data_IF_773000349628
#
_entry.id   IF_773000349628
#
_cell.length_a   1.000
_cell.length_b   1.000
_cell.length_c   1.000
_cell.angle_alpha   90.00
_cell.angle_beta   90.00
_cell.angle_gamma   90.00
#
_symmetry.space_group_name_H-M   'P 1'
#
loop_
_entity.id
_entity.type
_entity.pdbx_description
1 polymer ?
#
# COMPACT_ATOMS: atom_id res chain seq x y z
N UNK A 1 8.67 -37.85 -47.37
CA UNK A 1 10.00 -38.24 -47.73
C UNK A 1 10.98 -37.45 -46.88
N UNK A 2 11.52 -37.84 -45.57
CA UNK A 2 12.57 -37.36 -44.70
C UNK A 2 13.72 -37.91 -45.40
N UNK A 3 14.45 -36.82 -44.61
CA UNK A 3 16.12 -37.18 -44.89
C UNK A 3 17.09 -35.90 -44.15
N UNK A 4 17.26 -36.46 -43.14
CA UNK A 4 18.04 -36.53 -42.60
C UNK A 4 19.24 -35.47 -42.55
N UNK A 5 19.94 -35.44 -41.18
CA UNK A 5 21.27 -34.64 -40.95
C UNK A 5 22.26 -35.82 -40.84
N UNK A 6 23.74 -35.46 -41.03
CA UNK A 6 24.85 -36.48 -40.42
C UNK A 6 25.19 -34.99 -38.95
N UNK A 7 25.87 -35.48 -38.59
CA UNK A 7 26.81 -34.20 -37.43
C UNK A 7 28.09 -35.56 -37.40
N UNK A 8 29.68 -34.63 -37.58
CA UNK A 8 30.97 -35.52 -36.92
C UNK A 8 31.81 -33.87 -37.03
N UNK A 9 32.36 -33.42 -36.04
CA UNK A 9 33.45 -34.08 -34.63
C UNK A 9 34.63 -33.73 -35.07
N UNK A 10 35.58 -32.94 -34.83
CA UNK A 10 36.97 -32.82 -34.40
C UNK A 10 38.05 -32.69 -35.14
N UNK A 11 39.27 -32.53 -35.07
CA UNK A 11 39.76 -32.11 -33.67
C UNK A 11 41.19 -30.95 -33.94
N UNK A 12 41.23 -30.02 -32.97
CA UNK A 12 42.56 -29.14 -33.09
C UNK A 12 43.80 -28.73 -34.46
N UNK A 13 43.88 -27.68 -33.83
CA UNK A 13 45.25 -27.46 -33.70
C UNK A 13 46.15 -25.99 -33.72
N UNK A 14 46.83 -25.54 -32.69
CA UNK A 14 47.29 -23.90 -32.57
C UNK A 14 47.82 -23.24 -33.16
N UNK A 15 47.76 -22.30 -33.30
CA UNK A 15 49.05 -21.26 -33.66
C UNK A 15 49.07 -20.34 -32.45
N UNK A 16 49.80 -20.14 -32.01
CA UNK A 16 50.69 -18.87 -30.58
C UNK A 16 51.10 -17.54 -31.36
N UNK A 17 50.75 -16.67 -31.26
CA UNK A 17 51.69 -15.34 -30.92
C UNK A 17 51.28 -14.44 -29.94
N UNK A 18 52.66 -14.54 -29.14
CA UNK A 18 52.81 -13.96 -28.15
C UNK A 18 52.88 -12.18 -28.44
N UNK A 19 51.90 -11.69 -26.90
CA UNK A 19 52.16 -10.60 -27.17
C UNK A 19 52.00 -9.83 -25.89
N UNK A 20 53.16 -9.83 -25.05
CA UNK A 20 53.35 -9.59 -23.24
C UNK A 20 52.90 -8.42 -23.13
N UNK A 21 52.33 -8.61 -22.09
CA UNK A 21 51.43 -7.12 -21.31
C UNK A 21 51.08 -7.59 -20.11
N UNK A 22 52.28 -7.29 -18.77
CA UNK A 22 52.20 -7.35 -17.61
C UNK A 22 51.26 -6.86 -16.53
N UNK A 23 50.61 -8.29 -15.90
CA UNK A 23 50.07 -8.40 -15.26
C UNK A 23 50.29 -7.89 -13.54
N UNK A 24 49.63 -6.64 -13.64
CA UNK A 24 49.29 -5.82 -12.09
C UNK A 24 47.72 -6.27 -11.47
N UNK A 25 48.20 -6.59 -10.38
CA UNK A 25 46.98 -7.27 -9.51
C UNK A 25 45.43 -6.21 -9.69
N UNK A 26 44.87 -6.80 -10.01
CA UNK A 26 43.52 -6.18 -10.04
C UNK A 26 42.66 -6.08 -8.95
N UNK A 27 42.86 -4.99 -7.85
CA UNK A 27 41.79 -4.94 -6.54
C UNK A 27 40.43 -5.18 -6.84
N UNK A 28 39.94 -6.40 -6.66
CA UNK A 28 38.70 -6.35 -5.96
C UNK A 28 38.01 -5.65 -5.32
N UNK A 29 37.43 -4.58 -6.44
CA UNK A 29 36.37 -3.41 -5.37
C UNK A 29 34.93 -4.13 -5.53
N UNK A 30 34.59 -4.26 -3.86
CA UNK A 30 32.94 -4.49 -4.40
C UNK A 30 32.22 -3.57 -4.76
N UNK A 31 31.40 -3.74 -5.80
CA UNK A 31 29.88 -3.10 -5.93
C UNK A 31 29.58 -2.70 -4.86
N UNK A 32 29.76 -1.41 -4.79
CA UNK A 32 28.42 -0.02 -3.64
C UNK A 32 27.23 -1.57 -3.59
N UNK A 33 26.97 -2.22 -2.37
CA UNK A 33 25.12 -1.92 -2.12
C UNK A 33 25.29 -0.80 -1.79
N UNK A 34 23.74 -0.65 -2.50
CA UNK A 34 23.17 0.56 -2.26
C UNK A 34 22.73 -0.25 -0.85
N UNK A 35 23.18 0.94 0.44
CA UNK A 35 22.74 0.74 1.89
C UNK A 35 21.01 0.92 1.99
N UNK A 36 21.13 -0.17 2.00
CA UNK A 36 19.55 -0.34 2.67
C UNK A 36 19.13 0.93 4.04
N UNK A 37 18.44 1.84 3.65
CA UNK A 37 18.13 2.74 4.82
C UNK A 37 17.52 2.35 5.39
N UNK A 38 18.65 2.41 6.98
CA UNK A 38 17.54 1.52 8.11
C UNK A 38 16.40 1.62 8.24
N UNK A 39 15.94 0.62 8.76
CA UNK A 39 14.71 0.71 9.24
C UNK A 39 13.98 1.85 9.81
N UNK A 40 13.34 2.84 9.68
CA UNK A 40 13.32 3.92 10.78
C UNK A 40 13.01 3.25 11.93
N UNK A 41 13.54 3.30 13.40
CA UNK A 41 13.63 3.39 14.75
C UNK A 41 12.06 3.17 14.71
N UNK A 42 11.72 1.81 15.68
CA UNK A 42 10.18 1.74 16.04
C UNK A 42 9.52 3.14 16.74
N UNK A 43 9.12 3.83 16.11
CA UNK A 43 8.71 4.93 16.44
C UNK A 43 7.69 4.73 18.06
N UNK A 44 8.30 5.02 19.06
CA UNK A 44 7.80 5.14 20.30
C UNK A 44 6.52 5.80 20.65
N UNK A 45 5.63 5.77 19.10
CA UNK A 45 4.36 5.78 19.18
C UNK A 45 3.58 5.29 20.24
N UNK A 46 3.05 6.58 21.05
CA UNK A 46 2.29 5.89 21.97
C UNK A 46 0.93 5.93 21.34
N UNK A 47 0.64 4.25 22.11
CA UNK A 47 -0.18 3.73 21.03
C UNK A 47 -1.34 4.73 20.57
N UNK A 48 -2.28 4.73 19.87
CA UNK A 48 -3.10 5.40 19.44
C UNK A 48 -4.36 5.21 19.99
N UNK A 49 -5.25 6.27 20.82
CA UNK A 49 -6.22 5.87 21.63
C UNK A 49 -7.05 4.83 21.59
N UNK A 50 -7.29 3.69 22.28
CA UNK A 50 -8.19 2.84 21.73
C UNK A 50 -9.67 3.24 20.99
N UNK A 51 -9.73 2.99 20.32
CA UNK A 51 -10.98 3.35 19.18
C UNK A 51 -11.81 3.41 20.57
N UNK A 52 -12.84 4.94 20.87
CA UNK A 52 -13.51 4.59 21.57
C UNK A 52 -14.80 4.19 21.31
N UNK A 53 -15.32 3.81 22.83
CA UNK A 53 -16.25 2.69 22.59
C UNK A 53 -17.55 3.39 21.78
N UNK A 54 -17.99 2.67 20.84
CA UNK A 54 -19.20 2.87 19.92
C UNK A 54 -20.30 4.02 20.69
N UNK A 55 -20.26 4.92 19.87
CA UNK A 55 -21.74 5.92 19.98
C UNK A 55 -23.14 5.01 19.60
N UNK A 56 -23.77 4.90 20.35
CA UNK A 56 -24.85 3.86 20.58
C UNK A 56 -26.06 4.34 19.15
N UNK A 57 -26.10 3.36 18.79
CA UNK A 57 -27.04 3.14 16.86
C UNK A 57 -28.15 3.93 17.31
N UNK A 58 -28.02 4.92 15.85
CA UNK A 58 -29.25 5.52 16.61
C UNK A 58 -30.59 5.46 15.49
N UNK A 59 -31.04 4.69 16.68
CA UNK A 59 -32.42 3.98 16.70
C UNK A 59 -32.17 2.77 17.04
N UNK A 60 -32.76 1.33 18.06
CA UNK A 60 -32.17 0.51 18.13
C UNK A 60 -33.23 -0.30 17.20
N UNK A 61 -32.28 -1.35 16.22
CA UNK A 61 -33.03 -2.08 15.15
C UNK A 61 -33.77 -3.03 16.27
N UNK A 62 -35.04 -3.53 15.84
CA UNK A 62 -35.77 -4.71 17.17
C UNK A 62 -34.95 -5.67 17.10
N UNK A 63 -34.37 -5.65 18.65
CA UNK A 63 -33.55 -7.03 19.34
C UNK A 63 -34.27 -8.33 19.35
N UNK A 64 -33.57 -9.57 18.58
CA UNK A 64 -34.73 -10.61 19.05
C UNK A 64 -33.95 -11.02 20.07
N UNK A 65 -34.45 -12.20 21.30
CA UNK A 65 -33.70 -13.75 21.62
C UNK A 65 -32.91 -14.09 20.39
N UNK A 66 -31.41 -14.35 20.67
CA UNK A 66 -30.51 -15.13 19.78
C UNK A 66 -30.11 -16.06 21.06
N UNK A 67 -30.06 -17.28 20.64
CA UNK A 67 -29.16 -18.48 21.33
C UNK A 67 -27.65 -18.20 21.00
N UNK A 68 -27.07 -17.85 21.61
CA UNK A 68 -25.55 -17.19 21.47
C UNK A 68 -24.80 -18.64 22.13
N UNK A 69 -23.85 -19.15 21.19
CA UNK A 69 -22.62 -20.13 21.88
C UNK A 69 -21.24 -19.77 21.50
N UNK A 70 -20.93 -19.05 22.57
CA UNK A 70 -19.38 -18.51 22.78
C UNK A 70 -18.96 -18.88 23.90
N UNK A 71 -17.46 -18.79 24.25
CA UNK A 71 -16.34 -18.87 24.91
C UNK A 71 -16.82 -18.76 26.16
N UNK A 72 -18.17 -18.28 26.95
CA UNK A 72 -18.90 -17.80 27.77
C UNK A 72 -19.92 -18.51 28.31
N UNK A 73 -20.21 -19.86 27.04
CA UNK A 73 -21.31 -20.70 27.22
C UNK A 73 -22.82 -20.27 26.17
N UNK A 74 -23.67 -21.15 26.36
CA UNK A 74 -24.92 -21.02 26.18
C UNK A 74 -25.92 -20.27 26.47
N UNK A 75 -26.21 -19.46 26.34
CA UNK A 75 -27.28 -18.12 26.43
C UNK A 75 -28.50 -17.57 25.74
N UNK A 76 -29.55 -17.25 26.24
CA UNK A 76 -30.23 -16.64 25.44
C UNK A 76 -29.96 -14.69 25.83
N UNK A 77 -29.56 -13.73 24.67
CA UNK A 77 -29.42 -12.78 24.65
C UNK A 77 -30.02 -12.05 23.93
N UNK A 78 -30.59 -10.42 23.88
CA UNK A 78 -31.18 -9.90 22.88
C UNK A 78 -29.94 -9.01 22.07
N UNK A 79 -30.16 -9.34 20.65
CA UNK A 79 -29.41 -8.86 19.72
C UNK A 79 -30.31 -8.64 18.86
N UNK A 80 -29.64 -7.05 17.92
CA UNK A 80 -30.06 -7.01 16.43
C UNK A 80 -29.04 -7.63 15.82
N UNK A 81 -29.45 -7.73 14.67
CA UNK A 81 -28.15 -8.47 13.49
C UNK A 81 -26.67 -7.88 13.29
N UNK A 82 -27.13 -6.37 13.71
CA UNK A 82 -26.20 -5.53 13.76
C UNK A 82 -25.06 -5.88 14.76
N UNK A 83 -25.62 -5.95 16.01
CA UNK A 83 -24.81 -6.17 17.34
C UNK A 83 -24.83 -7.63 17.62
N UNK A 84 -25.52 -8.72 16.70
CA UNK A 84 -24.54 -10.26 16.94
C UNK A 84 -23.61 -10.15 15.52
N UNK A 85 -23.43 -9.49 14.58
CA UNK A 85 -22.69 -9.67 13.92
C UNK A 85 -21.27 -9.43 14.29
N UNK A 86 -21.53 -7.93 15.47
CA UNK A 86 -20.11 -7.70 16.15
C UNK A 86 -19.68 -8.19 17.02
N UNK A 87 -20.98 -8.84 17.96
CA UNK A 87 -20.49 -9.85 18.96
C UNK A 87 -19.61 -11.07 18.53
N UNK A 88 -20.09 -11.76 17.68
CA UNK A 88 -19.77 -13.10 16.58
C UNK A 88 -18.04 -12.56 16.42
N UNK A 89 -17.95 -11.39 15.88
CA UNK A 89 -16.44 -10.68 15.64
C UNK A 89 -15.80 -10.79 16.34
N UNK A 90 -16.15 -9.56 17.42
CA UNK A 90 -15.05 -8.86 18.22
C UNK A 90 -15.08 -9.42 19.84
N UNK A 91 -16.67 -10.19 20.15
CA UNK A 91 -16.31 -10.75 21.54
C UNK A 91 -16.28 -12.24 21.82
N UNK A 92 -16.11 -13.12 20.49
CA UNK A 92 -15.91 -14.39 20.62
C UNK A 92 -14.67 -14.90 20.16
N UNK A 93 -14.00 -16.04 20.14
CA UNK A 93 -12.63 -16.63 19.71
C UNK A 93 -12.24 -16.69 17.99
N UNK A 94 -13.38 -15.64 17.53
CA UNK A 94 -14.03 -16.46 16.21
C UNK A 94 -12.72 -15.97 15.12
N UNK A 95 -12.07 -14.90 15.37
CA UNK A 95 -10.66 -14.23 15.00
C UNK A 95 -9.71 -14.30 16.16
N UNK A 96 -7.94 -14.37 15.75
CA UNK A 96 -7.14 -14.06 16.42
C UNK A 96 -6.80 -12.54 16.56
N UNK A 97 -7.69 -12.10 17.95
CA UNK A 97 -7.23 -10.63 18.40
C UNK A 97 -6.07 -10.22 18.62
N UNK A 98 -5.09 -11.21 19.24
CA UNK A 98 -4.47 -10.84 19.63
C UNK A 98 -3.39 -10.96 18.69
N UNK A 99 -3.02 -11.19 17.80
CA UNK A 99 -2.13 -11.28 16.61
C UNK A 99 -1.55 -10.21 16.76
N UNK A 100 -0.01 -10.37 16.56
CA UNK A 100 0.63 -8.96 16.25
C UNK A 100 0.65 -8.62 14.85
N UNK A 101 1.01 -7.31 14.52
CA UNK A 101 0.64 -6.81 13.13
C UNK A 101 2.28 -6.18 13.64
N UNK A 102 2.36 -5.96 11.94
CA UNK A 102 3.75 -5.08 11.37
C UNK A 102 3.53 -4.01 12.04
N UNK A 103 2.46 -3.07 11.90
CA UNK A 103 2.39 -1.81 12.72
C UNK A 103 2.77 -2.02 14.34
N UNK A 104 2.75 -2.84 14.60
CA UNK A 104 2.77 -2.49 15.88
C UNK A 104 1.64 -2.58 16.67
N UNK A 105 0.38 -3.23 16.44
CA UNK A 105 -0.87 -3.19 16.48
C UNK A 105 -1.54 -4.42 16.73
N UNK A 106 -2.58 -4.74 17.04
CA UNK A 106 -3.54 -6.41 16.96
C UNK A 106 -4.31 -6.47 15.97
N UNK A 107 -4.79 -7.69 15.58
CA UNK A 107 -5.82 -8.53 14.56
C UNK A 107 -6.89 -7.19 15.01
N UNK A 108 -7.29 -7.38 16.37
CA UNK A 108 -8.42 -6.79 16.71
C UNK A 108 -8.56 -5.07 15.81
N UNK A 109 -7.11 -4.52 16.25
CA UNK A 109 -6.97 -3.11 15.87
C UNK A 109 -7.45 -2.97 13.89
N UNK A 110 -6.94 -3.86 13.36
CA UNK A 110 -7.59 -4.06 12.01
C UNK A 110 -8.60 -4.80 11.58
N UNK A 111 -9.65 -5.08 12.32
CA UNK A 111 -11.07 -5.59 12.20
C UNK A 111 -11.71 -4.47 13.02
N UNK A 112 -11.31 -3.71 13.63
CA UNK A 112 -11.97 -2.40 14.22
C UNK A 112 -12.12 -0.69 12.81
N UNK A 113 -13.12 -0.80 12.82
CA UNK A 113 -13.36 0.07 11.02
C UNK A 113 -13.21 1.69 12.23
N UNK A 114 -12.75 2.39 11.32
CA UNK A 114 -12.94 4.22 11.44
C UNK A 114 -14.06 4.25 10.92
N UNK A 115 -14.30 5.77 11.48
CA UNK A 115 -15.24 6.13 11.08
C UNK A 115 -15.70 6.53 9.56
N UNK A 116 -14.60 6.92 8.58
CA UNK A 116 -14.85 6.86 7.31
C UNK A 116 -14.78 5.66 6.60
N UNK A 117 -14.24 4.16 6.71
CA UNK A 117 -14.88 3.19 6.43
C UNK A 117 -15.87 2.70 7.17
N UNK A 118 -16.78 3.17 8.07
CA UNK A 118 -18.11 2.43 8.33
C UNK A 118 -18.73 3.52 7.64
N UNK A 119 -18.86 5.04 7.41
CA UNK A 119 -19.75 5.90 6.26
C UNK A 119 -19.62 5.00 5.09
N UNK A 120 -18.36 4.52 4.82
CA UNK A 120 -18.35 3.87 3.59
C UNK A 120 -18.39 2.22 3.27
N UNK A 121 -18.90 2.05 4.12
CA UNK A 121 -19.51 0.48 4.55
C UNK A 121 -20.79 -0.16 4.16
N UNK A 122 -20.89 -1.14 3.18
CA UNK A 122 -22.27 -1.11 2.95
C UNK A 122 -22.67 -1.34 1.59
N UNK A 123 -23.40 -2.55 1.04
CA UNK A 123 -23.86 -2.22 -0.25
C UNK A 123 -24.48 -1.11 -0.33
N UNK A 124 -23.91 -0.93 -1.33
CA UNK A 124 -24.75 0.72 -2.71
C UNK A 124 -24.71 1.77 -1.59
N UNK A 125 -23.52 1.80 -0.98
CA UNK A 125 -23.69 3.42 -0.13
C UNK A 125 -23.97 4.47 -0.96
N UNK A 126 -25.04 4.99 -1.00
CA UNK A 126 -25.10 6.71 -1.64
C UNK A 126 -25.23 7.64 -0.07
N UNK A 127 -24.27 8.51 -0.56
CA UNK A 127 -23.80 9.20 0.59
C UNK A 127 -24.41 10.96 0.05
N UNK A 128 -25.29 11.37 1.18
CA UNK A 128 -25.91 12.33 1.16
C UNK A 128 -24.42 13.42 1.07
N UNK A 129 -24.72 14.87 0.79
CA UNK A 129 -24.28 15.71 0.51
C UNK A 129 -23.29 15.97 1.68
N UNK A 130 -24.28 16.04 3.06
CA UNK A 130 -23.44 16.49 4.37
C UNK A 130 -22.49 15.37 4.78
N UNK A 131 -22.51 13.93 4.83
CA UNK A 131 -22.02 12.88 4.67
C UNK A 131 -20.72 13.20 3.93
N UNK A 132 -20.77 13.70 2.74
CA UNK A 132 -19.98 13.61 1.44
C UNK A 132 -18.86 14.41 2.19
N UNK A 133 -19.28 15.75 2.76
CA UNK A 133 -18.57 16.85 3.18
C UNK A 133 -17.77 16.29 3.99
N UNK A 134 -18.46 16.02 5.38
CA UNK A 134 -17.80 15.23 6.48
C UNK A 134 -16.32 13.93 6.39
N UNK A 135 -16.50 13.22 5.17
CA UNK A 135 -15.76 12.78 4.83
C UNK A 135 -14.57 13.04 4.30
N UNK A 136 -15.19 13.92 3.60
CA UNK A 136 -13.87 14.95 2.77
C UNK A 136 -13.01 15.92 3.99
N UNK A 137 -13.67 16.64 4.91
CA UNK A 137 -12.78 17.22 6.17
C UNK A 137 -11.88 16.37 6.98
N UNK A 138 -13.06 15.19 7.14
CA UNK A 138 -11.98 13.85 8.55
C UNK A 138 -10.56 13.69 7.53
N UNK A 139 -10.89 13.54 6.32
CA UNK A 139 -9.76 13.15 5.20
C UNK A 139 -8.68 13.92 5.03
N UNK A 140 -9.01 15.53 4.42
CA UNK A 140 -8.18 16.72 4.34
C UNK A 140 -7.45 17.18 6.21
N UNK A 141 -8.27 16.81 6.81
CA UNK A 141 -7.64 16.67 8.19
C UNK A 141 -6.46 16.09 8.41
N UNK A 142 -6.84 14.56 7.95
CA UNK A 142 -5.51 13.96 8.39
C UNK A 142 -4.24 13.79 7.83
N UNK A 143 -4.24 14.83 6.35
CA UNK A 143 -3.01 14.58 5.79
C UNK A 143 -1.88 15.71 6.33
N UNK A 144 -1.00 14.99 6.57
CA UNK A 144 0.57 15.77 6.78
C UNK A 144 1.52 16.25 6.28
N UNK A 145 1.82 17.15 5.75
CA UNK A 145 3.10 17.65 5.01
C UNK A 145 3.91 17.70 5.36
N UNK A 146 5.21 17.31 4.42
CA UNK A 146 6.62 16.79 4.94
C UNK A 146 6.76 18.45 5.21
N UNK A 147 8.15 18.37 6.31
CA UNK A 147 8.80 20.13 6.38
C UNK A 147 9.78 19.94 5.53
N UNK A 148 9.18 21.13 5.13
CA UNK A 148 9.97 21.99 4.06
C UNK A 148 9.20 21.56 2.80
N UNK A 149 8.22 21.30 2.18
CA UNK A 149 7.44 21.55 1.47
C UNK A 149 7.48 20.62 0.58
N UNK A 150 6.29 20.30 -0.33
CA UNK A 150 6.36 19.05 -1.20
C UNK A 150 7.48 19.28 -2.09
N UNK A 151 8.15 18.36 -2.33
CA UNK A 151 9.35 18.07 -3.34
C UNK A 151 9.28 16.67 -4.17
N UNK A 152 9.78 16.38 -5.42
CA UNK A 152 9.78 15.06 -6.12
C UNK A 152 10.66 14.44 -6.07
N UNK A 153 10.59 13.03 -5.21
CA UNK A 153 11.51 12.49 -4.86
C UNK A 153 12.62 11.53 -6.25
N UNK A 154 13.15 10.43 -5.87
CA UNK A 154 13.63 9.85 -6.82
C UNK A 154 12.57 8.70 -7.90
N UNK A 155 12.30 9.28 -9.18
CA UNK A 155 11.43 8.48 -9.65
C UNK A 155 11.93 7.02 -9.97
N UNK A 156 13.28 6.68 -10.25
CA UNK A 156 13.35 5.14 -9.95
C UNK A 156 12.72 4.14 -8.93
N UNK A 157 13.06 5.16 -7.86
CA UNK A 157 12.36 4.11 -6.37
C UNK A 157 11.00 4.46 -6.77
N UNK A 158 10.36 5.76 -6.93
CA UNK A 158 9.03 5.68 -7.19
C UNK A 158 8.46 4.30 -8.22
N UNK A 159 9.15 4.27 -9.06
CA UNK A 159 8.64 3.31 -10.38
C UNK A 159 8.60 1.78 -9.70
N UNK A 160 10.11 1.24 -8.64
CA UNK A 160 10.04 0.19 -8.25
C UNK A 160 8.65 -0.31 -7.30
N UNK A 161 8.73 1.28 -6.33
CA UNK A 161 7.69 1.45 -4.78
C UNK A 161 5.96 1.11 -5.45
N UNK A 162 6.04 1.73 -7.19
CA UNK A 162 4.64 1.77 -7.58
C UNK A 162 4.17 0.05 -8.14
N UNK A 163 5.21 -0.59 -8.07
CA UNK A 163 5.31 -1.63 -8.65
C UNK A 163 5.23 -3.02 -7.83
N UNK A 164 5.22 -2.76 -6.49
CA UNK A 164 5.84 -3.87 -5.26
C UNK A 164 4.32 -3.41 -4.81
N UNK A 165 3.45 -5.05 -4.73
CA UNK A 165 2.63 -5.46 -3.43
C UNK A 165 3.26 -5.59 -2.45
N UNK A 166 4.16 -6.06 -1.72
CA UNK A 166 4.42 -6.73 -0.87
C UNK A 166 3.77 -5.73 0.12
N UNK A 167 3.88 -5.98 1.57
CA UNK A 167 3.58 -5.55 2.72
C UNK A 167 2.48 -6.05 3.40
N UNK A 168 2.63 -5.84 4.81
CA UNK A 168 1.50 -5.58 5.63
C UNK A 168 0.64 -7.39 5.63
N UNK A 169 0.68 -8.43 5.08
CA UNK A 169 0.07 -9.44 4.77
C UNK A 169 0.14 -9.82 6.38
N UNK A 170 -0.77 -10.37 7.41
CA UNK A 170 -0.74 -10.75 8.52
C UNK A 170 -0.67 -12.36 9.06
N UNK A 171 -1.32 -13.38 8.06
CA UNK A 171 -1.86 -14.41 8.23
C UNK A 171 -0.76 -15.42 7.91
N UNK A 172 -1.27 -16.36 6.75
CA UNK A 172 -0.62 -17.39 6.62
C UNK A 172 1.41 -17.09 5.16
N UNK A 173 1.27 -15.95 5.17
CA UNK A 173 2.46 -15.28 4.36
C UNK A 173 2.61 -13.78 5.36
N UNK A 174 3.43 -13.77 6.64
CA UNK A 174 3.45 -12.38 7.11
C UNK A 174 4.45 -11.89 6.68
N UNK A 175 4.48 -10.17 5.75
CA UNK A 175 5.51 -9.63 5.31
C UNK A 175 6.15 -9.25 6.67
N UNK A 176 7.96 -9.35 6.26
CA UNK A 176 8.51 -9.08 6.84
C UNK A 176 9.18 -7.83 6.57
N UNK A 177 8.90 -6.61 7.76
CA UNK A 177 9.27 -5.30 6.95
C UNK A 177 11.10 -4.91 7.82
N UNK A 178 11.38 -5.73 7.89
CA UNK A 178 13.33 -5.60 8.53
C UNK A 178 14.12 -6.11 7.37
N UNK A 179 13.41 -6.32 6.29
CA UNK A 179 13.89 -6.61 4.85
C UNK A 179 13.76 -5.93 4.00
N UNK A 180 12.68 -5.48 3.83
CA UNK A 180 11.82 -4.80 2.52
C UNK A 180 10.72 -3.70 2.87
N UNK A 181 10.58 -2.62 2.38
CA UNK A 181 9.37 -1.30 2.58
C UNK A 181 8.24 -1.72 2.48
N UNK A 182 6.95 -1.86 2.88
CA UNK A 182 6.03 -1.59 2.09
C UNK A 182 6.31 -0.99 0.77
N UNK A 183 5.25 -1.31 -0.39
CA UNK A 183 5.37 -0.91 -1.68
C UNK A 183 3.61 -0.55 -1.56
N UNK A 184 3.76 0.66 -2.62
CA UNK A 184 2.20 1.36 -2.98
C UNK A 184 1.73 0.59 -3.97
N UNK A 185 1.78 -0.09 -5.07
CA UNK A 185 1.22 -1.07 -5.52
C UNK A 185 0.07 -0.09 -6.43
N UNK A 186 0.69 0.55 -7.07
CA UNK A 186 0.01 1.27 -7.90
C UNK A 186 -0.78 0.15 -9.07
N UNK A 187 0.33 -0.39 -9.91
CA UNK A 187 0.05 -1.00 -11.03
C UNK A 187 -1.09 -2.12 -10.88
N UNK A 188 -1.59 -2.29 -9.55
CA UNK A 188 -2.56 -3.15 -9.49
C UNK A 188 -4.17 -2.50 -9.82
N UNK A 189 -3.82 -1.45 -9.75
CA UNK A 189 -5.57 -0.60 -10.02
C UNK A 189 -5.01 0.66 -11.28
N UNK A 190 -3.88 0.83 -12.20
CA UNK A 190 -3.90 2.16 -12.90
C UNK A 190 -2.62 1.35 -13.62
N UNK A 191 -2.94 1.69 -15.13
CA UNK A 191 -1.54 1.66 -15.92
C UNK A 191 -1.16 3.06 -15.65
N UNK A 192 0.21 2.81 -15.80
CA UNK A 192 1.49 3.88 -15.53
C UNK A 192 2.13 4.12 -16.79
N UNK A 193 3.33 3.35 -16.60
CA UNK A 193 4.51 3.29 -18.18
C UNK A 193 3.68 2.46 -18.77
N UNK A 194 4.47 2.23 -20.10
CA UNK A 194 3.85 1.06 -21.29
C UNK A 194 4.71 -0.02 -21.26
N UNK A 195 5.59 0.38 -20.24
CA UNK A 195 7.01 -1.11 -19.92
C UNK A 195 6.53 -1.98 -18.95
N UNK A 196 5.12 -2.15 -18.12
CA UNK A 196 4.68 -2.61 -17.56
C UNK A 196 3.22 -3.03 -17.47
N UNK A 197 2.75 -3.89 -17.54
CA UNK A 197 0.89 -4.34 -17.39
C UNK A 197 -0.05 -3.24 -16.04
N UNK A 198 -0.53 -2.47 -16.46
CA UNK A 198 -1.41 -1.93 -15.14
C UNK A 198 -3.25 -2.24 -15.13
N UNK A 199 -3.61 -2.14 -14.19
CA UNK A 199 -5.11 -2.30 -14.26
C UNK A 199 -5.59 -1.53 -14.50
N UNK A 200 -6.75 -1.59 -14.44
CA UNK A 200 -8.14 -0.14 -14.90
C UNK A 200 -9.49 -0.39 -13.76
N UNK A 201 -8.69 -0.63 -12.31
CA UNK A 201 -9.81 0.04 -11.46
C UNK A 201 -9.95 1.57 -11.37
N UNK A 202 -8.66 2.01 -11.22
CA UNK A 202 -8.37 3.48 -11.52
C UNK A 202 -8.34 3.68 -12.90
N UNK A 203 -8.45 5.57 -12.89
CA UNK A 203 -8.25 5.88 -14.52
C UNK A 203 -6.43 5.99 -14.93
N UNK A 204 -6.29 5.54 -16.42
CA UNK A 204 -5.03 5.54 -16.67
C UNK A 204 -3.86 7.17 -16.12
N UNK A 205 -2.99 7.05 -15.54
CA UNK A 205 -1.99 7.87 -15.47
C UNK A 205 -1.06 7.77 -16.30
N UNK A 206 -0.86 7.72 -17.29
CA UNK A 206 0.17 7.56 -18.71
C UNK A 206 0.07 8.66 -19.16
N UNK A 207 1.50 9.36 -19.18
CA UNK A 207 1.61 11.03 -19.01
C UNK A 207 1.33 11.95 -18.38
N UNK A 208 1.24 11.25 -17.19
CA UNK A 208 0.34 11.91 -16.48
C UNK A 208 1.03 13.67 -15.93
N UNK A 209 2.26 13.80 -15.59
CA UNK A 209 3.17 14.92 -15.50
C UNK A 209 3.32 15.73 -16.62
N UNK A 210 2.97 15.23 -17.93
CA UNK A 210 3.17 16.17 -19.35
C UNK A 210 2.10 16.67 -19.61
N UNK A 211 0.54 15.54 -19.07
CA UNK A 211 -0.80 16.29 -19.39
C UNK A 211 -1.05 17.35 -17.72
N UNK A 212 -0.78 16.98 -16.96
CA UNK A 212 -0.93 17.76 -16.29
C UNK A 212 -0.16 19.28 -15.36
N UNK A 213 1.11 19.19 -16.21
CA UNK A 213 2.24 20.05 -15.86
C UNK A 213 2.63 19.82 -13.90
N UNK A 214 3.88 20.58 -14.04
CA UNK A 214 4.82 20.20 -12.66
C UNK A 214 4.40 21.86 -12.12
N UNK A 215 3.68 22.22 -11.45
CA UNK A 215 3.06 23.19 -10.81
C UNK A 215 2.92 22.84 -8.92
N UNK A 216 2.78 24.03 -8.16
CA UNK A 216 2.54 23.61 -6.60
C UNK A 216 1.62 23.64 -6.65
N UNK A 217 0.41 23.81 -7.53
CA UNK A 217 -0.70 23.22 -7.23
C UNK A 217 -1.46 21.48 -7.29
N UNK A 218 -0.72 21.50 -8.69
CA UNK A 218 -0.76 20.03 -9.20
C UNK A 218 -0.05 19.23 -7.92
N UNK A 219 1.43 19.76 -7.60
CA UNK A 219 2.39 18.94 -6.55
C UNK A 219 1.21 18.64 -5.42
N UNK A 220 0.70 19.32 -4.77
CA UNK A 220 0.31 19.57 -3.83
C UNK A 220 -1.28 18.33 -3.96
N UNK A 221 -2.26 18.76 -4.97
CA UNK A 221 -3.46 17.82 -5.62
C UNK A 221 -2.92 16.54 -5.81
N UNK A 222 -1.96 15.83 -5.85
CA UNK A 222 -0.88 15.15 -5.94
C UNK A 222 -1.01 14.13 -4.88
N UNK A 223 -0.16 14.75 -4.06
CA UNK A 223 0.37 14.57 -2.68
C UNK A 223 -0.85 14.06 -1.66
N UNK A 224 -1.59 15.09 -1.97
CA UNK A 224 -3.52 14.58 -1.08
C UNK A 224 -4.16 13.47 -1.55
N UNK A 225 -4.26 13.41 -2.97
CA UNK A 225 -4.35 12.32 -3.80
C UNK A 225 -3.95 10.87 -3.12
N UNK A 226 -2.80 10.61 -3.33
CA UNK A 226 -1.94 9.49 -2.41
C UNK A 226 -1.54 9.81 -1.16
N UNK A 227 -1.69 10.44 -0.46
CA UNK A 227 -1.80 10.47 1.46
C UNK A 227 -3.14 9.82 1.66
N UNK A 228 -4.24 10.58 1.12
CA UNK A 228 -5.53 10.31 1.37
C UNK A 228 -6.49 10.72 0.09
N UNK A 229 -6.72 9.84 -0.35
CA UNK A 229 -7.83 10.19 -1.94
C UNK A 229 -9.14 10.62 -1.29
N UNK A 230 -9.57 10.52 -0.08
CA UNK A 230 -11.06 10.65 0.51
C UNK A 230 -10.92 11.99 0.41
N UNK A 231 -10.14 13.09 0.46
CA UNK A 231 -9.90 14.44 0.57
C UNK A 231 -10.68 14.81 -0.53
N UNK A 232 -10.51 14.49 -1.82
CA UNK A 232 -11.63 14.57 -2.93
C UNK A 232 -12.29 13.50 -3.24
N UNK A 233 -12.46 12.68 -2.89
CA UNK A 233 -12.93 11.39 -3.31
C UNK A 233 -13.92 10.67 -2.51
N UNK A 234 -14.63 10.97 -1.60
CA UNK A 234 -15.36 10.30 -0.60
C UNK A 234 -15.62 8.53 -1.40
N UNK A 235 -15.56 8.12 -0.06
CA UNK A 235 -15.11 6.42 -0.61
C UNK A 235 -14.89 5.93 -1.67
N UNK A 236 -13.45 6.81 -2.03
CA UNK A 236 -12.71 5.98 -3.18
C UNK A 236 -12.26 4.96 -2.51
N UNK A 237 -12.00 4.12 -3.52
CA UNK A 237 -11.42 2.39 -3.40
C UNK A 237 -10.11 2.89 -3.26
N UNK A 238 -8.97 4.05 -3.49
CA UNK A 238 -7.72 4.10 -3.76
C UNK A 238 -7.06 3.95 -1.75
N UNK A 239 -6.38 3.46 -1.51
CA UNK A 239 -5.84 2.96 -0.20
C UNK A 239 -5.17 4.23 0.01
N UNK A 240 -5.79 4.76 1.71
CA UNK A 240 -5.13 5.88 2.15
C UNK A 240 -3.76 5.69 2.66
N UNK A 241 -2.84 6.03 1.78
CA UNK A 241 -1.34 5.07 2.06
C UNK A 241 -0.50 6.19 3.07
N UNK A 242 -0.80 7.17 2.68
CA UNK A 242 0.18 8.50 3.57
C UNK A 242 -1.19 8.40 5.35
N UNK A 243 -2.31 8.64 5.41
CA UNK A 243 -2.75 8.66 6.83
C UNK A 243 -2.91 7.08 7.15
N UNK A 244 -2.76 5.97 6.37
CA UNK A 244 -2.82 4.65 7.30
C UNK A 244 -1.10 4.15 7.54
N UNK A 245 -0.49 5.18 7.60
CA UNK A 245 1.30 4.83 7.58
C UNK A 245 1.69 3.65 6.53
N UNK A 246 1.06 3.42 5.29
CA UNK A 246 1.50 2.23 4.36
C UNK A 246 2.65 3.11 3.85
N UNK A 247 2.52 4.04 2.84
CA UNK A 247 3.89 4.74 2.65
C UNK A 247 4.44 6.11 3.57
N UNK A 248 5.63 5.70 3.54
CA UNK A 248 6.49 7.13 4.39
C UNK A 248 5.99 8.09 3.12
N UNK A 249 6.32 9.79 3.84
CA UNK A 249 6.19 10.73 3.01
C UNK A 249 7.22 10.79 1.90
N UNK A 250 8.58 10.02 2.23
CA UNK A 250 9.33 10.21 1.14
C UNK A 250 9.26 9.23 -0.16
N UNK A 251 8.62 8.18 0.45
CA UNK A 251 8.13 6.96 -0.27
C UNK A 251 6.37 7.41 -1.55
N UNK A 252 6.20 8.65 -0.35
CA UNK A 252 4.82 9.52 -0.86
C UNK A 252 6.01 10.23 -2.43
N UNK A 253 6.83 10.90 -2.10
CA UNK A 253 7.31 12.35 -3.02
C UNK A 253 8.49 11.32 -4.07
N UNK A 254 8.74 10.03 -4.19
CA UNK A 254 9.60 8.97 -4.84
C UNK A 254 8.55 9.08 -6.02
N UNK A 255 7.12 8.30 -5.36
CA UNK A 255 6.19 8.14 -6.42
C UNK A 255 5.70 9.44 -7.22
N UNK A 256 5.57 10.23 -6.52
CA UNK A 256 5.31 11.30 -6.89
C UNK A 256 6.13 11.73 -8.06
N UNK A 257 7.67 11.62 -8.14
CA UNK A 257 8.58 11.88 -8.95
C UNK A 257 8.42 10.82 -9.92
N UNK A 258 7.83 9.66 -10.05
CA UNK A 258 7.94 8.90 -11.13
C UNK A 258 6.48 8.99 -11.89
N UNK A 259 5.39 10.07 -11.38
CA UNK A 259 4.61 10.15 -12.09
C UNK A 259 4.77 11.51 -12.86
N UNK A 260 5.57 12.64 -12.27
CA UNK A 260 5.99 13.95 -13.08
C UNK A 260 6.59 13.81 -14.04
N UNK A 261 8.29 13.48 -13.21
CA UNK A 261 9.97 13.40 -14.15
C UNK A 261 9.35 13.53 -15.23
N UNK A 262 9.86 14.24 -15.76
CA UNK A 262 10.18 13.81 -17.78
C UNK A 262 10.74 13.07 -18.27
N UNK A 263 11.85 12.66 -17.13
CA UNK A 263 12.51 11.41 -17.72
C UNK A 263 11.79 10.27 -17.08
N UNK A 264 11.22 9.95 -16.30
CA UNK A 264 9.87 8.88 -15.91
C UNK A 264 9.59 8.41 -17.39
N UNK A 265 9.52 7.03 -17.19
CA UNK A 265 8.76 6.25 -18.72
C UNK A 265 7.24 6.31 -18.58
N UNK A 266 6.61 6.93 -17.35
CA UNK A 266 5.47 7.19 -17.35
C UNK A 266 5.40 8.41 -18.60
N UNK A 267 6.41 9.18 -18.65
CA UNK A 267 6.26 10.69 -19.42
C UNK A 267 7.03 10.71 -20.93
N UNK A 268 6.71 9.36 -21.13
CA UNK A 268 7.79 8.94 -22.35
C UNK A 268 6.91 8.57 -23.36
#
# INVERSE_FOLDING_TARGET
MLKQTPIAIAVASALMLAGTAVAGPVADKPMLVAQAAAPAAPATKKRPAPLLKRAAEAAPAPSNEVMVFDSKGVRLAPFSAAMLAEHLVMETDGFDHKQATQEGTTGRDRLAQDEIQRLCSGKNVKLDDKTTARINEMAAASIKYPEGGIKLGDWKKGRELAWSGFGFRTAHQVDDHTKQGPGANCYNCHQLATDRTGGTLGPELTGYGKIRGINPDMLKYTYDVIYNPHTYFACSNMPRSGAKAILTQQQIMDVMAYLFDPESPVNK
#
